data_IF_574322993607
#
_entry.id   IF_574322993607
#
_cell.length_a   1.000
_cell.length_b   1.000
_cell.length_c   1.000
_cell.angle_alpha   90.00
_cell.angle_beta   90.00
_cell.angle_gamma   90.00
#
_symmetry.space_group_name_H-M   'P 1'
#
loop_
_entity.id
_entity.type
_entity.pdbx_description
1 polymer ?
#
# COMPACT_ATOMS: atom_id res chain seq x y z
N UNK A 1 -19.26 6.66 -12.17
CA UNK A 1 -18.05 6.77 -11.91
C UNK A 1 -17.59 7.06 -10.30
N UNK A 2 -16.69 6.48 -9.80
CA UNK A 2 -16.27 6.37 -8.64
C UNK A 2 -15.46 5.85 -8.16
N UNK A 3 -14.48 5.96 -7.01
CA UNK A 3 -13.23 5.71 -6.55
C UNK A 3 -13.33 4.76 -5.40
N UNK A 4 -12.75 3.78 -5.16
CA UNK A 4 -12.92 3.06 -3.69
C UNK A 4 -11.65 3.04 -3.68
N UNK A 5 -11.20 2.93 -2.20
CA UNK A 5 -9.31 2.21 -1.83
C UNK A 5 -9.75 1.84 -0.15
N UNK A 6 -9.43 0.82 -0.26
CA UNK A 6 -9.10 0.48 1.31
C UNK A 6 -7.50 0.45 1.83
N UNK A 7 -7.52 -0.17 2.87
CA UNK A 7 -6.36 -0.15 3.51
C UNK A 7 -6.29 -1.63 4.38
N UNK A 8 -5.08 -2.51 4.34
CA UNK A 8 -5.43 -3.72 4.77
C UNK A 8 -4.02 -4.23 5.87
N UNK A 9 -3.70 -5.23 6.49
CA UNK A 9 -2.95 -5.21 7.39
C UNK A 9 -2.50 -6.47 6.93
N UNK A 10 -2.71 -7.33 5.83
CA UNK A 10 -2.25 -8.52 5.63
C UNK A 10 -2.50 -8.76 3.94
N UNK A 11 -1.83 -9.73 3.66
CA UNK A 11 -1.76 -10.37 2.38
C UNK A 11 -3.02 -11.04 2.16
N UNK A 12 -3.11 -11.97 2.90
CA UNK A 12 -4.49 -12.93 3.44
C UNK A 12 -5.94 -11.48 2.62
N UNK A 13 -5.52 -10.75 3.31
CA UNK A 13 -7.10 -9.71 3.25
C UNK A 13 -6.81 -9.26 1.91
N UNK A 14 -5.74 -8.52 1.47
CA UNK A 14 -5.05 -8.06 0.18
C UNK A 14 -6.18 -9.01 -0.76
N UNK A 15 -6.08 -10.51 -0.67
CA UNK A 15 -6.00 -10.84 -1.83
C UNK A 15 -7.96 -11.42 -1.89
N UNK A 16 -8.27 -11.42 -0.43
CA UNK A 16 -10.06 -12.05 -0.68
C UNK A 16 -10.62 -10.63 -1.27
N UNK A 17 -10.15 -9.29 -0.86
CA UNK A 17 -10.35 -8.22 -1.13
C UNK A 17 -10.30 -7.83 -2.65
N UNK A 18 -9.35 -7.93 -3.20
CA UNK A 18 -9.13 -7.41 -4.91
C UNK A 18 -10.00 -8.75 -5.47
N UNK A 19 -10.48 -10.14 -4.82
CA UNK A 19 -11.27 -10.83 -5.60
C UNK A 19 -12.95 -10.63 -5.31
N UNK A 20 -13.24 -9.79 -4.63
CA UNK A 20 -14.57 -9.25 -4.06
C UNK A 20 -14.47 -7.90 -4.63
N UNK A 21 -13.20 -7.26 -5.16
CA UNK A 21 -13.74 -5.72 -5.86
C UNK A 21 -14.21 -6.41 -6.99
N UNK A 22 -13.24 -7.14 -7.49
CA UNK A 22 -13.35 -7.79 -9.09
C UNK A 22 -14.31 -8.19 -9.07
N UNK A 23 -15.23 -8.62 -8.56
CA UNK A 23 -16.36 -9.76 -9.18
C UNK A 23 -17.38 -8.75 -8.96
N UNK A 24 -17.01 -7.84 -8.23
CA UNK A 24 -18.16 -6.93 -7.56
C UNK A 24 -18.05 -5.30 -9.07
N UNK A 25 -17.44 -5.47 -10.29
CA UNK A 25 -17.22 -5.00 -11.44
C UNK A 25 -16.34 -4.11 -11.09
N UNK A 26 -15.47 -3.33 -10.15
CA UNK A 26 -14.55 -2.44 -10.25
C UNK A 26 -13.54 -2.93 -11.70
N UNK A 27 -12.91 -1.58 -11.90
CA UNK A 27 -11.94 -1.68 -12.62
C UNK A 27 -10.66 -0.89 -12.34
N UNK A 28 -9.14 -1.19 -13.08
CA UNK A 28 -8.34 -0.61 -12.59
C UNK A 28 -7.62 -0.45 -11.18
N UNK A 29 -7.84 -1.98 -10.88
CA UNK A 29 -7.81 -2.45 -9.22
C UNK A 29 -5.62 -3.16 -9.31
N UNK A 30 -5.05 -1.82 -8.52
CA UNK A 30 -3.63 -1.92 -8.28
C UNK A 30 -3.58 -1.67 -6.38
N UNK A 31 -2.71 -2.68 -5.87
CA UNK A 31 -2.54 -2.65 -5.05
C UNK A 31 -0.85 -2.15 -4.05
N UNK A 32 -0.27 -1.57 -3.82
CA UNK A 32 0.90 -0.90 -3.27
C UNK A 32 1.30 -0.82 -1.74
N UNK A 33 2.42 -1.39 -1.40
CA UNK A 33 2.84 -0.77 0.12
C UNK A 33 3.75 0.47 -0.36
N UNK A 34 3.59 1.32 1.23
CA UNK A 34 4.31 1.99 1.08
C UNK A 34 5.64 1.83 2.09
N UNK A 35 6.57 1.81 1.80
CA UNK A 35 7.97 2.13 3.33
C UNK A 35 8.15 3.17 3.19
N UNK A 36 8.21 3.99 4.45
CA UNK A 36 9.09 4.69 5.02
C UNK A 36 10.40 5.13 5.17
N UNK A 37 11.26 5.40 4.41
CA UNK A 37 12.51 5.08 4.59
C UNK A 37 13.43 6.79 5.18
N UNK A 38 13.45 6.98 6.15
CA UNK A 38 14.37 8.11 6.92
C UNK A 38 15.77 8.16 6.67
N UNK A 39 15.97 9.29 6.10
CA UNK A 39 17.70 9.57 5.50
C UNK A 39 18.16 9.99 7.18
N UNK A 40 19.40 9.75 7.80
CA UNK A 40 20.24 10.71 8.63
C UNK A 40 21.21 11.47 7.58
N UNK A 41 20.47 12.71 6.71
CA UNK A 41 20.87 13.11 6.23
C UNK A 41 22.02 14.74 7.05
N UNK A 42 23.48 13.98 6.77
CA UNK A 42 24.32 14.70 7.83
C UNK A 42 25.68 14.28 6.94
N UNK A 43 26.61 15.30 6.87
CA UNK A 43 28.16 15.37 5.95
C UNK A 43 29.07 14.28 6.51
N UNK A 44 29.96 13.56 6.05
CA UNK A 44 30.30 12.52 6.27
C UNK A 44 29.61 10.93 6.84
N UNK A 45 28.15 10.97 6.83
CA UNK A 45 27.30 10.52 7.51
C UNK A 45 26.15 9.83 7.20
N UNK A 46 25.93 10.59 5.57
CA UNK A 46 24.47 10.07 5.33
C UNK A 46 24.61 8.90 4.71
N UNK A 47 23.44 8.42 5.52
CA UNK A 47 22.56 6.67 5.24
C UNK A 47 21.40 6.81 5.68
N UNK A 48 20.63 5.72 5.54
CA UNK A 48 19.57 5.45 6.27
C UNK A 48 19.65 5.35 7.97
N UNK A 49 18.18 5.57 8.60
CA UNK A 49 18.24 5.61 10.24
C UNK A 49 18.30 3.74 10.33
N UNK A 50 18.49 3.86 11.01
CA UNK A 50 18.95 1.85 11.64
C UNK A 50 17.75 1.40 11.44
N UNK A 51 16.76 1.78 12.71
CA UNK A 51 15.16 1.31 12.96
C UNK A 51 14.63 2.17 11.42
N UNK A 52 13.76 1.05 11.32
CA UNK A 52 12.15 1.52 10.15
C UNK A 52 11.27 0.66 10.85
N UNK A 53 9.85 0.99 10.16
CA UNK A 53 8.54 0.91 10.19
C UNK A 53 8.84 -0.11 8.79
N UNK A 54 8.95 -1.26 9.32
CA UNK A 54 9.26 -2.58 7.75
C UNK A 54 7.63 -3.26 7.21
N UNK A 55 6.84 -2.51 7.63
CA UNK A 55 5.50 -2.49 7.13
C UNK A 55 4.31 -1.89 8.16
N UNK A 56 3.28 -1.30 7.17
CA UNK A 56 2.37 -0.52 8.04
C UNK A 56 1.00 -1.58 7.61
N UNK A 57 0.85 -1.25 6.03
CA UNK A 57 -0.72 -2.03 5.68
C UNK A 57 -0.29 -1.58 4.16
N UNK A 58 -1.24 -2.42 3.26
CA UNK A 58 -1.62 -2.16 1.66
C UNK A 58 -2.33 -1.65 1.61
N UNK A 59 -2.25 -0.43 0.51
CA UNK A 59 -3.76 -0.03 -0.37
C UNK A 59 -4.16 -0.76 -1.55
N UNK A 60 -4.94 -0.96 -1.33
CA UNK A 60 -5.94 -1.33 -2.68
C UNK A 60 -6.78 0.09 -3.32
N UNK A 61 -6.53 0.34 -4.43
CA UNK A 61 -7.20 1.24 -5.37
C UNK A 61 -7.93 0.56 -6.56
N UNK A 62 -9.19 1.07 -6.30
CA UNK A 62 -10.05 1.01 -7.78
C UNK A 62 -11.45 1.82 -8.05
N UNK A 63 -11.37 1.91 -9.18
CA UNK A 63 -12.74 2.68 -10.23
C UNK A 63 -13.86 1.97 -9.92
N UNK A 64 -14.85 2.36 -9.94
CA UNK A 64 -16.35 1.87 -10.27
C UNK A 64 -16.63 2.63 -12.09
N UNK A 65 -16.73 2.02 -12.84
CA UNK A 65 -17.45 2.81 -14.42
C UNK A 65 -18.38 3.82 -14.25
#
# INVERSE_FOLDING_TARGET
GGRFVCFLPTYNQVEKAVEAIREAGFIHVESVELLERRIKAKRGETRPEFLMRGHTGFLVFSTKP
#
